data_IF_987759648695
#
_entry.id   IF_987759648695
#
_cell.length_a   1.000
_cell.length_b   1.000
_cell.length_c   1.000
_cell.angle_alpha   90.00
_cell.angle_beta   90.00
_cell.angle_gamma   90.00
#
_symmetry.space_group_name_H-M   'P 1'
#
loop_
_entity.id
_entity.type
_entity.pdbx_description
1 polymer ?
#
# COMPACT_ATOMS: atom_id res chain seq x y z
N UNK A 1 -11.87 1.65 2.93
CA UNK A 1 -10.49 1.45 2.70
C UNK A 1 -9.45 1.49 3.64
N UNK A 2 -9.49 2.43 4.54
CA UNK A 2 -8.62 2.86 5.72
C UNK A 2 -9.23 1.45 6.85
N UNK A 3 -10.34 0.81 7.05
CA UNK A 3 -10.18 -0.71 7.92
C UNK A 3 -9.06 -2.10 7.33
N UNK A 4 -8.86 -1.87 6.26
CA UNK A 4 -8.23 -2.98 5.37
C UNK A 4 -6.44 -2.39 5.68
N UNK A 5 -6.71 -1.44 5.51
CA UNK A 5 -5.08 -0.41 5.69
C UNK A 5 -4.61 -1.22 7.38
N UNK A 6 -5.47 -1.14 8.62
CA UNK A 6 -5.23 -1.44 9.72
C UNK A 6 -4.93 -2.79 9.79
N UNK A 7 -5.56 -3.44 9.10
CA UNK A 7 -5.68 -4.93 9.44
C UNK A 7 -4.18 -5.56 8.80
N UNK A 8 -4.15 -4.85 7.72
CA UNK A 8 -2.54 -5.19 7.44
C UNK A 8 -1.66 -5.09 7.94
N UNK A 9 -1.25 -3.77 8.68
CA UNK A 9 -0.45 -3.74 9.71
C UNK A 9 -0.29 -5.05 10.92
N UNK A 10 -1.55 -5.11 11.08
CA UNK A 10 -1.48 -6.61 12.19
C UNK A 10 -0.82 -7.05 11.77
N UNK A 11 -1.53 -7.91 10.69
CA UNK A 11 -0.74 -8.75 9.81
C UNK A 11 1.11 -8.95 9.68
N UNK A 12 1.02 -7.51 9.55
CA UNK A 12 2.35 -7.25 9.12
C UNK A 12 3.10 -7.52 10.93
N UNK A 13 3.13 -7.03 11.48
CA UNK A 13 3.63 -7.09 12.93
C UNK A 13 3.49 -8.67 13.52
N UNK A 14 2.44 -9.52 12.57
CA UNK A 14 2.37 -10.73 13.18
C UNK A 14 3.36 -11.77 12.44
N UNK A 15 4.04 -11.15 11.13
CA UNK A 15 5.02 -11.62 10.63
C UNK A 15 4.21 -12.57 9.27
N UNK A 16 2.70 -12.18 9.13
CA UNK A 16 2.29 -12.80 8.10
C UNK A 16 1.90 -11.81 6.86
N UNK A 17 3.08 -12.16 6.38
CA UNK A 17 3.30 -10.79 5.51
C UNK A 17 2.57 -10.98 4.16
N UNK A 18 2.64 -12.30 3.47
CA UNK A 18 1.35 -12.55 2.82
C UNK A 18 -0.02 -11.74 2.87
N UNK A 19 -0.54 -12.30 3.66
CA UNK A 19 -1.69 -11.59 3.96
C UNK A 19 -1.64 -10.20 4.29
N UNK A 20 -0.57 -9.87 4.55
CA UNK A 20 -0.66 -7.82 4.69
C UNK A 20 -0.32 -7.36 3.25
N UNK A 21 0.17 -7.93 2.13
CA UNK A 21 0.50 -7.39 0.90
C UNK A 21 -0.86 -7.81 0.24
N UNK A 22 -1.33 -8.89 0.42
CA UNK A 22 -2.94 -8.88 0.24
C UNK A 22 -4.07 -7.85 0.39
N UNK A 23 -3.92 -7.59 1.46
CA UNK A 23 -5.04 -6.10 2.09
C UNK A 23 -4.35 -5.13 1.91
N UNK A 24 -3.46 -4.55 1.81
CA UNK A 24 -2.45 -3.44 1.13
C UNK A 24 -2.79 -3.56 -0.02
N UNK A 25 -3.01 -4.36 -1.32
CA UNK A 25 -3.05 -4.64 -2.25
C UNK A 25 -4.63 -4.31 -2.52
N UNK A 26 -5.95 -5.37 -1.99
CA UNK A 26 -7.08 -4.84 -2.12
C UNK A 26 -7.25 -3.04 -1.61
N UNK A 27 -6.53 -2.80 -0.66
CA UNK A 27 -6.40 -1.33 -0.28
C UNK A 27 -6.55 -0.27 -1.39
N UNK A 28 -5.35 -0.40 -2.11
CA UNK A 28 -5.18 0.28 -2.95
C UNK A 28 -5.70 0.22 -4.30
N UNK A 29 -6.31 -0.87 -4.48
CA UNK A 29 -7.18 -1.29 -6.05
C UNK A 29 -8.73 0.05 -5.57
N UNK A 30 -8.93 -0.50 -3.90
CA UNK A 30 -10.54 0.25 -3.79
C UNK A 30 -10.25 2.18 -4.02
N UNK A 31 -8.88 2.82 -4.28
CA UNK A 31 -8.56 3.79 -4.09
C UNK A 31 -7.94 3.81 -5.67
N UNK A 32 -7.92 2.99 -6.65
CA UNK A 32 -7.59 3.10 -7.85
C UNK A 32 -9.33 3.35 -8.44
N UNK A 33 -10.12 2.45 -8.46
CA UNK A 33 -11.38 2.38 -8.83
C UNK A 33 -12.01 4.01 -8.29
N UNK A 34 -11.75 4.58 -6.95
CA UNK A 34 -12.16 5.77 -6.66
C UNK A 34 -11.78 6.89 -7.72
N UNK A 35 -12.25 7.22 -8.74
CA UNK A 35 -11.63 8.53 -9.25
C UNK A 35 -11.62 9.79 -9.30
N UNK A 36 -10.81 9.86 -7.79
CA UNK A 36 -10.13 11.01 -6.85
C UNK A 36 -8.84 11.18 -6.99
N UNK A 37 -8.81 12.24 -6.36
CA UNK A 37 -7.12 12.35 -6.25
C UNK A 37 -6.44 11.61 -5.01
N UNK A 38 -5.57 11.23 -5.34
CA UNK A 38 -5.02 10.34 -3.90
C UNK A 38 -5.07 10.81 -2.78
N UNK A 39 -5.76 10.34 -1.75
CA UNK A 39 -6.25 10.98 -0.80
C UNK A 39 -4.97 10.69 0.18
N UNK A 40 -4.81 11.22 1.86
CA UNK A 40 -3.74 10.69 2.57
C UNK A 40 -3.76 9.72 3.18
N UNK A 41 -5.36 8.92 3.17
CA UNK A 41 -5.29 7.48 3.17
C UNK A 41 -4.74 6.65 2.48
N UNK A 42 -4.41 7.19 0.99
CA UNK A 42 -3.91 6.11 -0.12
C UNK A 42 -2.74 6.22 -0.02
N UNK A 43 -2.14 7.32 0.40
CA UNK A 43 -0.40 7.82 0.89
C UNK A 43 0.21 6.97 1.64
N UNK A 44 -0.97 6.84 2.31
CA UNK A 44 -0.34 5.91 4.66
C UNK A 44 -0.32 4.53 3.87
N UNK A 45 -1.49 4.18 3.12
CA UNK A 45 -1.19 2.93 2.36
C UNK A 45 0.03 2.35 1.59
N UNK A 46 0.21 3.40 0.72
CA UNK A 46 1.12 3.29 -0.39
C UNK A 46 2.57 3.02 0.45
N UNK A 47 2.69 3.76 1.38
CA UNK A 47 3.97 3.84 2.06
C UNK A 47 4.17 2.62 2.87
N UNK A 48 3.08 2.00 3.70
CA UNK A 48 3.22 0.91 5.05
C UNK A 48 3.56 -0.13 4.02
N UNK A 49 3.11 -0.23 2.56
CA UNK A 49 2.60 -1.48 1.48
C UNK A 49 4.57 -1.52 0.97
N UNK A 50 4.95 -0.40 0.64
CA UNK A 50 6.33 -0.28 0.13
C UNK A 50 7.61 -0.76 1.09
N UNK A 51 6.77 -0.23 2.80
CA UNK A 51 8.14 -0.66 3.71
C UNK A 51 8.03 -2.25 4.02
N UNK A 52 6.90 -2.53 4.21
CA UNK A 52 6.39 -4.41 3.92
C UNK A 52 7.05 -5.19 2.59
N UNK A 53 7.32 -4.54 1.57
CA UNK A 53 7.85 -4.97 0.33
C UNK A 53 9.71 -4.84 0.91
N UNK A 54 10.13 -3.67 1.08
CA UNK A 54 11.32 -3.74 1.41
C UNK A 54 11.81 -4.43 2.28
N UNK A 55 10.44 -4.50 3.94
CA UNK A 55 11.62 -6.13 4.70
C UNK A 55 11.34 -7.79 3.91
N UNK A 56 10.75 -7.46 3.34
CA UNK A 56 10.59 -9.11 2.13
C UNK A 56 12.04 -8.68 0.93
N UNK A 57 13.22 -7.93 1.13
CA UNK A 57 13.60 -7.84 0.08
C UNK A 57 13.62 -7.27 -0.87
N UNK A 58 12.25 -6.79 -1.33
CA UNK A 58 11.50 -6.73 -2.80
C UNK A 58 11.74 -5.30 -2.60
N UNK A 59 12.89 -4.81 -2.31
CA UNK A 59 12.97 -3.13 -2.26
C UNK A 59 12.49 -2.31 -4.33
N UNK A 60 12.94 -3.44 -5.16
CA UNK A 60 12.52 -2.66 -6.56
C UNK A 60 11.03 -2.47 -6.54
N UNK A 61 10.17 -3.43 -5.99
CA UNK A 61 8.73 -3.14 -6.18
C UNK A 61 8.17 -1.81 -5.04
N UNK A 62 8.76 -2.18 -3.79
CA UNK A 62 8.81 -0.91 -3.29
C UNK A 62 8.77 0.03 -4.08
N UNK A 63 9.82 0.58 -4.33
CA UNK A 63 10.11 1.83 -5.01
C UNK A 63 9.39 1.96 -6.49
N UNK A 64 8.68 0.87 -7.18
CA UNK A 64 7.50 1.02 -8.33
C UNK A 64 6.34 1.31 -7.72
N UNK A 65 6.37 0.91 -6.74
CA UNK A 65 4.78 1.69 -6.20
C UNK A 65 4.75 2.78 -5.60
N UNK A 66 6.13 3.29 -5.13
CA UNK A 66 6.02 4.94 -4.85
C UNK A 66 6.10 5.50 -5.59
N UNK A 67 6.75 5.30 -7.12
CA UNK A 67 6.89 5.79 -8.02
C UNK A 67 5.22 6.00 -8.77
N UNK A 68 4.40 4.99 -8.82
CA UNK A 68 3.05 4.73 -9.15
C UNK A 68 2.11 5.79 -8.67
N UNK A 69 2.22 6.11 -7.15
CA UNK A 69 1.84 6.85 -6.53
C UNK A 69 2.12 8.35 -6.53
N UNK A 70 3.21 8.51 -6.78
CA UNK A 70 3.37 10.05 -7.00
C UNK A 70 2.83 10.17 -8.48
N UNK A 71 3.07 9.36 -9.83
CA UNK A 71 2.53 9.76 -10.85
C UNK A 71 1.22 10.06 -10.68
N UNK A 72 0.29 9.47 -9.95
CA UNK A 72 -1.21 9.50 -9.69
C UNK A 72 -0.97 11.09 -9.14
N UNK A 73 -0.38 11.46 -8.23
CA UNK A 73 -0.96 12.93 -7.88
C UNK A 73 -0.40 13.41 -8.47
N UNK A 74 -0.01 13.56 -8.72
CA UNK A 74 0.60 14.91 -10.56
C UNK A 74 -0.23 14.91 -11.65
N UNK A 75 -1.17 13.49 -11.56
CA UNK A 75 -2.20 14.00 -12.31
C UNK A 75 -3.64 14.61 -12.22
#
# INVERSE_FOLDING_TARGET
AQSKCNLAVVYHSRGDYAKAAELYRASLKIWEEASGKPSQDYEIVVSNYADLLRSLGQARKAHQLEVHARKRRER
#
